data_IF_535947006217
#
_entry.id   IF_535947006217
#
_cell.length_a   1.000
_cell.length_b   1.000
_cell.length_c   1.000
_cell.angle_alpha   90.00
_cell.angle_beta   90.00
_cell.angle_gamma   90.00
#
_symmetry.space_group_name_H-M   'P 1'
#
loop_
_entity.id
_entity.type
_entity.pdbx_description
1 polymer ?
#
# COMPACT_ATOMS: atom_id res chain seq x y z
N UNK A 1 -2.66 -11.02 1.76
CA UNK A 1 -2.76 -9.80 0.85
C UNK A 1 -2.53 -10.76 -1.12
N UNK A 2 -3.70 -10.03 -1.85
CA UNK A 2 -4.11 -10.39 -3.34
C UNK A 2 -3.41 -9.24 -4.39
N UNK A 3 -2.31 -9.23 -4.84
CA UNK A 3 -1.86 -8.60 -6.13
C UNK A 3 -2.38 -9.22 -7.13
N UNK A 4 -3.11 -8.32 -8.02
CA UNK A 4 -3.25 -8.35 -9.76
C UNK A 4 -2.61 -7.60 -10.58
N UNK A 5 -1.64 -8.40 -11.45
CA UNK A 5 -0.76 -7.43 -12.16
C UNK A 5 -1.92 -6.68 -13.36
N UNK A 6 -1.72 -5.42 -13.51
CA UNK A 6 -2.25 -5.12 -14.47
C UNK A 6 -1.33 -5.10 -16.07
N UNK A 7 -0.30 -4.48 -15.61
CA UNK A 7 1.16 -4.18 -16.61
C UNK A 7 2.35 -4.61 -15.95
N UNK A 8 3.15 -4.76 -16.65
CA UNK A 8 4.44 -4.61 -15.79
C UNK A 8 5.03 -4.13 -15.18
N UNK A 9 4.24 -2.79 -14.71
CA UNK A 9 4.61 -1.55 -13.65
C UNK A 9 3.66 -1.51 -13.20
N UNK A 10 2.58 -2.21 -13.25
CA UNK A 10 1.46 -1.28 -12.45
C UNK A 10 0.70 -2.71 -12.12
N UNK A 11 0.47 -2.84 -10.35
CA UNK A 11 -0.24 -3.99 -9.88
C UNK A 11 -1.07 -2.87 -8.90
N UNK A 12 -2.27 -4.26 -8.59
CA UNK A 12 -3.80 -3.44 -8.10
C UNK A 12 -3.69 -3.97 -6.62
N UNK A 13 -4.48 -4.07 -5.32
CA UNK A 13 -4.60 -4.58 -4.10
C UNK A 13 -5.77 -4.14 -3.47
N UNK A 14 -6.51 -4.95 -2.99
CA UNK A 14 -7.37 -4.69 -1.89
C UNK A 14 -6.79 -4.01 -1.05
N UNK A 15 -7.45 -3.38 0.18
CA UNK A 15 -6.96 -2.60 1.33
C UNK A 15 -5.93 -3.76 1.68
N UNK A 16 -4.66 -2.87 2.32
CA UNK A 16 -3.43 -3.60 2.54
C UNK A 16 -3.12 -3.30 4.41
N UNK A 17 -2.48 -3.80 4.96
CA UNK A 17 -1.81 -3.52 6.49
C UNK A 17 -0.61 -3.10 6.37
N UNK A 18 -0.51 -2.66 7.20
CA UNK A 18 0.97 -1.90 7.22
C UNK A 18 2.31 -3.24 7.41
N UNK A 19 2.13 -4.48 7.87
CA UNK A 19 2.89 -5.49 7.91
C UNK A 19 2.99 -6.22 5.76
N UNK A 20 1.64 -5.98 5.44
CA UNK A 20 1.98 -6.52 3.72
C UNK A 20 3.19 -5.09 3.45
N UNK A 21 2.80 -4.03 3.74
CA UNK A 21 3.65 -2.85 3.19
C UNK A 21 5.10 -3.52 3.35
N UNK A 22 5.58 -4.06 3.88
CA UNK A 22 7.13 -4.60 3.73
C UNK A 22 7.24 -5.62 3.00
N UNK A 23 6.67 -6.63 2.90
CA UNK A 23 6.39 -7.87 1.19
C UNK A 23 6.44 -6.88 0.08
N UNK A 24 5.85 -5.79 0.16
CA UNK A 24 5.55 -5.09 -1.16
C UNK A 24 7.17 -4.69 -1.55
N UNK A 25 6.84 -4.00 -0.44
CA UNK A 25 9.12 -3.27 -0.76
C UNK A 25 9.84 -4.21 -1.49
N UNK A 26 9.71 -6.16 -0.94
CA UNK A 26 10.77 -6.49 -1.13
C UNK A 26 10.45 -7.06 -1.96
N UNK A 27 9.19 -7.44 -2.90
CA UNK A 27 8.94 -7.43 -3.72
C UNK A 27 9.14 -6.86 -5.40
N UNK A 28 9.74 -5.73 -4.95
CA UNK A 28 10.34 -4.66 -6.02
C UNK A 28 9.68 -3.89 -6.05
N UNK A 29 8.11 -3.31 -5.64
CA UNK A 29 7.82 -1.81 -5.76
C UNK A 29 8.37 -0.97 -4.94
N UNK A 30 8.00 0.41 -5.64
CA UNK A 30 8.63 1.68 -4.79
C UNK A 30 8.11 2.84 -5.15
N UNK A 31 7.15 2.75 -5.27
CA UNK A 31 5.15 3.75 -4.65
C UNK A 31 3.90 3.03 -4.86
N UNK A 32 3.64 3.47 -3.83
CA UNK A 32 2.03 2.79 -3.28
C UNK A 32 1.01 4.35 -3.75
N UNK A 33 0.28 3.96 -4.23
CA UNK A 33 -0.69 5.10 -4.70
C UNK A 33 -2.11 4.80 -3.61
N UNK A 34 -2.81 5.94 -2.28
CA UNK A 34 -4.02 5.02 -1.91
C UNK A 34 -5.10 6.12 -2.70
N UNK A 35 -5.37 5.06 -3.08
CA UNK A 35 -7.23 6.10 -3.74
C UNK A 35 -7.89 5.42 -3.11
N UNK A 36 -7.88 5.06 -1.38
CA UNK A 36 -8.92 4.89 -0.22
C UNK A 36 -8.87 6.25 0.17
N UNK A 37 -10.16 7.17 0.31
CA UNK A 37 -9.61 8.00 1.87
C UNK A 37 -10.12 7.72 2.84
N UNK A 38 -10.01 8.57 4.02
CA UNK A 38 -10.06 8.12 5.42
C UNK A 38 -11.46 8.08 6.02
N UNK A 39 -11.88 6.87 6.23
CA UNK A 39 -13.12 7.08 7.42
C UNK A 39 -14.23 6.31 6.23
N UNK A 40 -13.81 5.79 5.41
CA UNK A 40 -14.78 4.81 4.65
C UNK A 40 -15.27 3.60 5.28
N UNK A 41 -14.65 3.00 6.02
CA UNK A 41 -14.68 1.80 6.92
C UNK A 41 -14.43 1.90 8.78
N UNK A 42 -15.21 1.42 9.55
CA UNK A 42 -14.99 2.01 11.18
C UNK A 42 -13.08 1.02 11.42
N UNK A 43 -12.71 0.02 10.72
CA UNK A 43 -11.87 -0.56 11.26
C UNK A 43 -10.84 -0.53 9.85
N UNK A 44 -10.64 0.60 8.48
CA UNK A 44 -9.60 0.83 8.11
C UNK A 44 -8.09 1.37 8.79
N UNK A 45 -7.48 0.71 7.96
CA UNK A 45 -5.81 1.68 8.58
C UNK A 45 -6.11 2.79 8.17
N UNK A 46 -5.96 3.71 8.60
CA UNK A 46 -5.47 5.72 8.12
C UNK A 46 -4.32 6.00 7.25
N UNK A 47 -4.67 6.51 6.06
CA UNK A 47 -3.29 6.61 4.98
C UNK A 47 -2.42 7.18 5.97
N UNK A 48 -2.60 7.87 6.91
CA UNK A 48 -1.29 8.31 7.71
C UNK A 48 -0.66 6.80 8.20
N UNK A 49 -1.06 6.27 9.08
CA UNK A 49 -0.71 4.76 9.36
C UNK A 49 0.27 3.83 8.01
N UNK A 50 -0.27 3.78 6.97
CA UNK A 50 0.03 3.13 5.79
C UNK A 50 1.17 3.81 5.58
N UNK A 51 0.95 5.19 5.23
CA UNK A 51 2.28 6.64 4.70
C UNK A 51 3.37 6.02 5.44
N UNK A 52 3.25 6.07 6.91
CA UNK A 52 4.66 5.47 7.41
C UNK A 52 5.06 4.35 7.83
N UNK A 53 4.28 3.46 7.42
CA UNK A 53 4.98 2.21 6.68
C UNK A 53 5.78 2.24 5.91
N UNK A 54 5.10 2.78 4.43
CA UNK A 54 6.13 2.86 3.31
C UNK A 54 7.10 3.45 3.65
N UNK A 55 7.36 5.05 4.06
CA UNK A 55 8.43 5.45 4.36
C UNK A 55 9.28 4.97 4.94
N UNK A 56 9.01 4.43 5.74
CA UNK A 56 10.09 3.40 6.65
C UNK A 56 10.66 1.86 6.01
N UNK A 57 9.67 1.37 4.66
CA UNK A 57 10.18 0.28 3.93
C UNK A 57 10.76 1.10 2.56
N UNK A 58 11.01 2.18 2.78
CA UNK A 58 11.68 3.09 1.73
C UNK A 58 11.15 3.13 0.46
N UNK A 59 9.30 3.07 0.49
CA UNK A 59 8.29 3.51 -0.60
C UNK A 59 8.07 4.69 -0.36
N UNK A 60 7.44 5.35 -1.72
CA UNK A 60 7.21 6.46 -1.84
C UNK A 60 5.67 6.01 -1.88
N UNK A 61 4.74 7.38 -1.10
CA UNK A 61 3.10 7.55 -0.69
C UNK A 61 3.03 8.61 -1.49
N UNK A 62 1.24 8.29 -2.00
CA UNK A 62 0.70 9.01 -2.99
C UNK A 62 -0.63 9.16 -2.31
#
# INVERSE_FOLDING_TARGET
MKIVKLTDTVAVSAQITAEDVVAIAAAGFKVLINNRPDGEESNQPTSAEIGAAAQAAGLEYH
#
